data_IF_806522024737
#
_entry.id   IF_806522024737
#
_cell.length_a   1.000
_cell.length_b   1.000
_cell.length_c   1.000
_cell.angle_alpha   90.00
_cell.angle_beta   90.00
_cell.angle_gamma   90.00
#
_symmetry.space_group_name_H-M   'P 1'
#
loop_
_entity.id
_entity.type
_entity.pdbx_description
1 polymer ?
#
# COMPACT_ATOMS: atom_id res chain seq x y z
N UNK A 1 57.19 -24.08 20.49
CA UNK A 1 57.04 -22.50 19.50
C UNK A 1 56.72 -22.24 18.11
N UNK A 2 56.91 -23.21 17.16
CA UNK A 2 56.54 -23.23 15.88
C UNK A 2 54.95 -23.34 15.67
N UNK A 3 54.12 -24.27 16.14
CA UNK A 3 53.09 -23.92 16.18
C UNK A 3 51.85 -22.70 16.35
N UNK A 4 52.46 -21.78 17.45
CA UNK A 4 51.98 -20.94 17.80
C UNK A 4 51.76 -19.72 16.79
N UNK A 5 53.21 -19.57 16.15
CA UNK A 5 53.03 -18.94 15.10
C UNK A 5 52.23 -18.76 13.68
N UNK A 6 52.23 -20.12 13.51
CA UNK A 6 51.29 -20.70 12.26
C UNK A 6 49.77 -20.32 12.33
N UNK A 7 49.35 -20.52 13.64
CA UNK A 7 47.75 -20.02 13.92
C UNK A 7 47.57 -18.18 14.28
N UNK A 8 48.66 -17.14 14.30
CA UNK A 8 48.29 -16.42 14.29
C UNK A 8 48.06 -15.84 12.69
N UNK A 9 49.07 -16.09 12.18
CA UNK A 9 49.58 -15.79 10.54
C UNK A 9 47.92 -16.20 9.47
N UNK A 10 47.39 -17.43 9.82
CA UNK A 10 46.39 -17.09 9.32
C UNK A 10 44.90 -17.01 9.71
N UNK A 11 44.87 -16.66 11.06
CA UNK A 11 44.33 -15.58 11.70
C UNK A 11 44.08 -14.35 11.43
N UNK A 12 45.32 -14.01 11.01
CA UNK A 12 45.37 -12.39 10.26
C UNK A 12 45.43 -12.43 8.47
N UNK A 13 45.18 -13.40 8.19
CA UNK A 13 45.35 -13.36 6.56
C UNK A 13 43.79 -14.02 6.42
N UNK A 14 42.93 -14.53 6.92
CA UNK A 14 41.23 -14.76 6.95
C UNK A 14 40.83 -12.95 7.40
N UNK A 15 41.35 -12.53 8.12
CA UNK A 15 40.96 -10.91 8.77
C UNK A 15 41.10 -10.28 7.81
N UNK A 16 41.94 -10.20 7.19
CA UNK A 16 42.46 -9.27 5.63
C UNK A 16 41.89 -10.04 4.22
N UNK A 17 41.01 -11.08 4.48
CA UNK A 17 40.77 -11.61 3.56
C UNK A 17 39.05 -10.64 3.33
N UNK A 18 38.45 -10.67 4.47
CA UNK A 18 36.91 -10.11 5.23
C UNK A 18 37.13 -8.79 5.14
N UNK A 19 38.26 -8.04 5.22
CA UNK A 19 38.07 -6.35 5.02
C UNK A 19 38.28 -6.41 3.70
N UNK A 20 38.87 -6.63 2.72
CA UNK A 20 38.94 -6.68 1.28
C UNK A 20 37.51 -6.91 0.76
N UNK A 21 36.86 -7.49 1.32
CA UNK A 21 35.76 -8.35 0.85
C UNK A 21 34.55 -7.33 0.90
N UNK A 22 34.57 -6.97 2.41
CA UNK A 22 33.89 -5.54 2.80
C UNK A 22 33.79 -4.76 2.05
N UNK A 23 35.14 -4.28 1.66
CA UNK A 23 35.59 -2.80 1.64
C UNK A 23 35.16 -2.43 -0.03
N UNK A 24 34.76 -3.71 -0.59
CA UNK A 24 34.51 -4.05 -2.29
C UNK A 24 32.90 -3.96 -2.05
N UNK A 25 32.19 -4.54 -0.92
CA UNK A 25 31.26 -4.34 -0.95
C UNK A 25 30.43 -3.41 -0.69
N UNK A 26 31.19 -2.21 0.05
CA UNK A 26 30.87 -0.83 0.50
C UNK A 26 31.15 0.00 -0.83
N UNK A 27 32.14 -0.30 -1.56
CA UNK A 27 32.60 0.33 -2.60
C UNK A 27 31.31 0.52 -3.42
N UNK A 28 30.85 -1.04 -4.13
CA UNK A 28 30.29 -1.46 -4.94
C UNK A 28 28.84 -0.95 -4.48
N UNK A 29 28.36 -0.58 -3.19
CA UNK A 29 27.19 0.12 -2.96
C UNK A 29 27.15 1.28 -3.26
N UNK A 30 28.37 1.89 -2.41
CA UNK A 30 28.99 3.71 -3.00
C UNK A 30 28.64 4.23 -4.38
N UNK A 31 28.88 3.03 -5.25
CA UNK A 31 29.09 3.16 -6.64
C UNK A 31 27.77 3.12 -7.46
N UNK A 32 26.64 2.58 -6.32
CA UNK A 32 25.26 3.03 -7.11
C UNK A 32 24.69 3.80 -6.22
N UNK A 33 25.25 4.60 -6.20
CA UNK A 33 24.33 6.20 -5.29
C UNK A 33 24.70 7.30 -5.92
N UNK A 34 25.43 6.99 -7.25
CA UNK A 34 25.00 8.38 -7.86
C UNK A 34 23.64 8.28 -8.90
N UNK A 35 22.82 9.71 -8.41
CA UNK A 35 22.08 10.18 -8.84
C UNK A 35 21.95 9.65 -10.57
N UNK A 36 20.92 8.77 -11.08
CA UNK A 36 20.65 8.88 -12.45
C UNK A 36 20.55 10.73 -13.14
N UNK A 37 21.50 11.22 -14.20
CA UNK A 37 20.93 12.48 -14.71
C UNK A 37 19.67 12.30 -14.98
N UNK A 38 19.08 13.50 -15.04
CA UNK A 38 17.64 13.77 -14.92
C UNK A 38 17.38 13.66 -16.25
N UNK A 39 15.69 12.60 -16.03
CA UNK A 39 15.08 12.62 -17.62
C UNK A 39 15.46 13.54 -18.57
N UNK A 40 15.81 13.67 -20.23
CA UNK A 40 16.05 14.32 -21.04
C UNK A 40 14.61 14.89 -21.48
N UNK A 41 14.12 15.89 -21.44
CA UNK A 41 12.86 16.25 -21.39
C UNK A 41 12.49 16.95 -23.32
N UNK A 42 11.92 16.57 -23.74
CA UNK A 42 11.56 16.45 -25.19
C UNK A 42 10.38 16.56 -25.08
N UNK A 43 9.71 17.51 -25.61
CA UNK A 43 8.43 18.15 -25.75
C UNK A 43 8.25 18.12 -27.86
N UNK A 44 7.06 17.44 -28.46
CA UNK A 44 6.55 17.79 -29.67
C UNK A 44 6.28 19.20 -29.61
N UNK A 45 6.01 19.39 -31.02
CA UNK A 45 5.59 21.08 -31.00
C UNK A 45 3.47 20.75 -31.27
N UNK A 46 3.20 21.61 -31.28
CA UNK A 46 1.71 21.37 -30.91
C UNK A 46 1.06 20.88 -32.27
N UNK A 47 0.04 20.25 -32.02
CA UNK A 47 -0.02 19.55 -33.04
C UNK A 47 0.46 18.24 -33.58
N UNK A 48 1.32 18.00 -33.12
CA UNK A 48 2.59 16.96 -33.85
C UNK A 48 3.52 16.29 -32.64
N UNK A 49 2.53 16.40 -31.53
CA UNK A 49 3.34 15.68 -29.81
C UNK A 49 2.47 14.35 -29.80
N UNK A 50 1.47 13.83 -30.09
CA UNK A 50 1.07 12.32 -30.06
C UNK A 50 1.64 11.33 -31.50
N UNK A 51 2.36 10.27 -31.31
CA UNK A 51 2.58 9.35 -32.05
C UNK A 51 2.04 7.60 -31.66
N UNK A 52 1.57 6.79 -32.90
CA UNK A 52 1.70 5.53 -32.79
C UNK A 52 2.20 5.03 -33.07
N UNK A 53 2.92 3.76 -32.24
CA UNK A 53 3.87 3.02 -32.40
C UNK A 53 2.87 1.25 -32.64
N UNK A 54 2.29 0.93 -33.85
CA UNK A 54 1.50 -0.36 -33.93
C UNK A 54 2.17 -1.68 -33.57
N UNK A 55 3.54 -1.91 -33.54
CA UNK A 55 4.26 -2.94 -33.32
C UNK A 55 4.64 -3.07 -31.67
N UNK A 56 4.55 -1.95 -30.76
CA UNK A 56 4.09 -1.96 -29.54
C UNK A 56 2.93 -1.39 -29.01
N UNK A 57 1.85 -1.75 -29.72
CA UNK A 57 0.29 -1.12 -29.53
C UNK A 57 0.83 0.43 -28.09
N UNK A 58 1.30 1.42 -28.85
CA UNK A 58 1.74 2.30 -28.01
C UNK A 58 1.91 3.76 -28.48
N UNK A 59 0.77 4.59 -27.74
CA UNK A 59 0.66 5.92 -28.03
C UNK A 59 1.45 7.22 -27.11
N UNK A 60 2.32 7.93 -28.10
CA UNK A 60 3.59 8.18 -27.17
C UNK A 60 3.03 9.58 -27.29
N UNK A 61 2.93 10.32 -25.57
CA UNK A 61 2.17 11.86 -25.34
C UNK A 61 3.56 12.53 -25.31
N UNK A 62 3.67 13.52 -26.23
CA UNK A 62 5.03 14.29 -25.99
C UNK A 62 4.48 16.26 -25.94
N UNK A 63 3.13 16.14 -25.62
CA UNK A 63 2.36 17.37 -25.46
C UNK A 63 2.65 18.18 -24.33
N UNK A 64 3.52 19.07 -24.41
CA UNK A 64 3.13 20.07 -22.86
C UNK A 64 2.02 19.81 -21.89
N UNK A 65 0.92 19.87 -22.93
CA UNK A 65 -0.25 19.03 -22.45
C UNK A 65 -1.25 19.08 -23.48
N UNK A 66 -1.86 18.06 -23.30
CA UNK A 66 -2.85 17.38 -23.50
C UNK A 66 -4.55 16.43 -23.06
N UNK A 67 -5.16 16.58 -23.68
CA UNK A 67 -6.52 15.52 -23.64
C UNK A 67 -6.71 14.76 -24.50
N UNK A 68 -7.71 13.46 -24.06
CA UNK A 68 -8.01 12.80 -25.12
C UNK A 68 -9.12 12.86 -26.63
N UNK A 69 -9.12 14.27 -26.51
CA UNK A 69 -9.50 14.82 -27.65
C UNK A 69 -8.63 15.20 -29.08
N UNK A 70 -7.46 15.40 -28.10
CA UNK A 70 -5.95 16.07 -28.79
C UNK A 70 -5.49 14.64 -29.27
N UNK A 71 -5.23 13.69 -28.86
CA UNK A 71 -5.11 12.23 -28.86
C UNK A 71 -5.54 11.68 -30.58
N UNK A 72 -6.76 11.62 -30.04
CA UNK A 72 -7.76 11.53 -31.35
C UNK A 72 -7.55 11.99 -32.55
N UNK A 73 -7.66 13.22 -32.52
CA UNK A 73 -7.41 14.49 -33.41
C UNK A 73 -5.80 14.25 -34.43
N UNK A 74 -5.11 13.61 -33.37
CA UNK A 74 -4.05 13.48 -34.35
C UNK A 74 -3.44 11.91 -34.34
N UNK A 75 -4.08 11.24 -33.88
CA UNK A 75 -3.97 9.53 -34.60
C UNK A 75 -5.19 9.40 -35.44
N UNK A 76 -5.79 10.21 -35.42
CA UNK A 76 -7.54 9.73 -36.60
C UNK A 76 -7.19 8.13 -36.94
N UNK A 77 -7.45 7.50 -35.87
CA UNK A 77 -7.64 5.81 -35.72
C UNK A 77 -8.49 5.68 -34.65
N UNK A 78 -9.75 5.59 -34.63
CA UNK A 78 -10.48 5.02 -33.93
C UNK A 78 -10.84 3.69 -33.61
N UNK A 79 -9.77 2.65 -34.10
CA UNK A 79 -9.77 1.00 -33.53
C UNK A 79 -8.52 1.34 -32.58
N UNK A 80 -8.16 2.48 -32.06
CA UNK A 80 -7.34 2.58 -31.32
C UNK A 80 -7.51 3.53 -29.88
N UNK A 81 -7.94 5.00 -30.72
CA UNK A 81 -8.85 5.43 -29.71
C UNK A 81 -10.20 5.65 -29.98
N UNK A 82 -11.08 5.57 -29.31
CA UNK A 82 -12.62 5.50 -29.97
C UNK A 82 -12.83 6.88 -29.00
N UNK A 83 -13.59 7.57 -30.04
CA UNK A 83 -14.66 8.69 -29.31
C UNK A 83 -16.06 8.55 -29.30
N UNK A 84 -17.08 7.82 -27.88
CA UNK A 84 -18.24 7.53 -28.35
C UNK A 84 -18.97 8.67 -27.60
N UNK A 85 -20.73 8.40 -27.89
CA UNK A 85 -21.21 10.18 -27.32
C UNK A 85 -21.11 10.30 -25.83
N UNK A 86 -21.71 11.12 -25.67
CA UNK A 86 -21.56 11.77 -23.80
C UNK A 86 -19.95 11.36 -23.50
N UNK A 87 -19.05 11.89 -23.95
CA UNK A 87 -17.71 12.14 -23.26
C UNK A 87 -16.79 10.92 -23.28
N UNK A 88 -17.72 9.41 -23.20
CA UNK A 88 -16.73 8.39 -23.42
C UNK A 88 -16.15 7.78 -24.14
N UNK A 89 -14.78 7.20 -24.10
CA UNK A 89 -13.90 6.95 -25.02
C UNK A 89 -13.54 5.39 -24.24
N UNK A 90 -12.65 4.54 -25.43
CA UNK A 90 -12.59 3.34 -25.19
C UNK A 90 -11.43 3.13 -25.90
N UNK A 91 -10.29 3.17 -25.12
CA UNK A 91 -8.95 2.89 -25.54
C UNK A 91 -8.15 1.61 -25.43
N UNK A 92 -7.78 1.12 -26.85
CA UNK A 92 -7.40 0.04 -26.95
C UNK A 92 -5.52 -0.02 -27.02
N UNK A 93 -4.82 0.54 -26.43
CA UNK A 93 -3.45 0.69 -26.58
C UNK A 93 -2.96 1.13 -25.27
N UNK A 94 -1.13 0.95 -24.98
CA UNK A 94 -0.87 1.70 -23.76
C UNK A 94 -0.73 2.89 -24.32
N UNK A 95 -0.58 3.31 -23.45
CA UNK A 95 -0.12 5.30 -23.49
C UNK A 95 1.75 5.14 -22.69
N UNK A 96 2.33 6.14 -23.04
CA UNK A 96 3.21 6.75 -22.59
C UNK A 96 3.49 8.14 -22.48
N UNK A 97 3.38 8.78 -21.46
CA UNK A 97 3.83 10.07 -21.39
C UNK A 97 4.81 10.22 -20.80
N UNK A 98 5.53 10.84 -21.56
CA UNK A 98 7.16 11.27 -21.79
C UNK A 98 7.51 12.55 -21.02
N UNK A 99 8.20 12.37 -20.30
CA UNK A 99 8.97 13.59 -19.56
C UNK A 99 8.86 15.05 -19.52
N UNK A 100 8.29 15.53 -18.96
CA UNK A 100 7.79 16.70 -19.02
C UNK A 100 6.45 17.37 -19.99
N UNK A 101 5.68 16.04 -20.56
CA UNK A 101 4.29 15.80 -20.90
C UNK A 101 3.23 15.97 -19.73
N UNK A 102 2.78 16.68 -19.93
CA UNK A 102 1.00 16.12 -18.89
C UNK A 102 -0.57 15.48 -19.92
N UNK A 103 -1.12 14.56 -19.79
CA UNK A 103 -2.09 14.21 -20.01
C UNK A 103 -3.01 14.60 -19.18
N UNK A 104 -4.36 15.50 -19.29
CA UNK A 104 -5.09 15.67 -18.62
C UNK A 104 -6.77 14.64 -18.95
N UNK A 105 -7.61 14.38 -17.93
CA UNK A 105 -8.24 13.35 -18.30
C UNK A 105 -9.11 14.32 -17.30
N UNK A 106 -10.29 14.64 -17.80
CA UNK A 106 -11.28 15.73 -17.09
C UNK A 106 -12.86 15.72 -17.52
N UNK A 107 -13.43 16.16 -17.12
CA UNK A 107 -14.79 16.56 -17.99
C UNK A 107 -14.73 17.96 -18.99
N UNK A 108 -14.12 18.15 -19.71
CA UNK A 108 -13.79 19.11 -20.25
C UNK A 108 -13.58 18.29 -21.82
N UNK A 109 -13.69 17.07 -21.72
CA UNK A 109 -14.11 15.99 -23.50
C UNK A 109 -14.38 14.74 -22.72
N UNK A 110 -14.11 14.58 -21.33
CA UNK A 110 -14.34 12.79 -20.84
C UNK A 110 -15.29 12.83 -19.38
N UNK A 111 -15.94 11.99 -19.74
CA UNK A 111 -16.88 11.14 -18.57
C UNK A 111 -16.44 10.18 -18.28
N UNK A 112 -16.01 9.33 -19.03
CA UNK A 112 -15.46 7.65 -18.76
C UNK A 112 -14.58 7.63 -20.05
N UNK A 113 -13.31 7.09 -19.23
CA UNK A 113 -12.31 6.39 -19.84
C UNK A 113 -12.49 4.74 -19.41
N UNK A 114 -12.74 3.73 -20.65
CA UNK A 114 -12.60 2.47 -20.87
C UNK A 114 -11.50 2.33 -21.67
N UNK A 115 -11.17 1.04 -20.69
CA UNK A 115 -9.40 0.16 -21.18
C UNK A 115 -9.52 -0.75 -21.70
N UNK A 116 -9.65 -1.04 -22.54
CA UNK A 116 -9.66 -2.50 -23.44
C UNK A 116 -9.56 -3.20 -22.41
N UNK A 117 -9.67 -4.50 -22.15
CA UNK A 117 -9.14 -6.00 -21.36
C UNK A 117 -10.23 -7.30 -21.94
N UNK A 118 -9.70 -7.98 -22.37
CA UNK A 118 -10.20 -9.16 -22.33
C UNK A 118 -9.34 -9.97 -22.75
N UNK A 119 -9.59 -11.52 -22.71
CA UNK A 119 -9.03 -12.77 -22.44
C UNK A 119 -7.87 -13.13 -23.32
N UNK A 120 -7.53 -11.94 -24.47
CA UNK A 120 -6.91 -12.38 -25.47
C UNK A 120 -5.91 -11.67 -25.82
N UNK A 121 -6.28 -10.32 -25.30
CA UNK A 121 -5.49 -8.82 -24.86
C UNK A 121 -4.23 -8.88 -23.83
N UNK A 122 -3.05 -8.55 -24.23
CA UNK A 122 -1.82 -8.17 -22.94
C UNK A 122 -2.65 -6.77 -22.03
N UNK A 123 -2.42 -6.79 -20.98
CA UNK A 123 -2.77 -5.93 -20.57
C UNK A 123 -2.55 -4.71 -21.22
N UNK A 124 -3.48 -3.44 -20.83
CA UNK A 124 -2.79 -2.10 -21.68
C UNK A 124 -2.26 -0.93 -20.37
N UNK A 125 -1.33 -0.62 -20.37
CA UNK A 125 -0.64 0.42 -19.32
C UNK A 125 -0.55 1.68 -19.56
N UNK A 126 -0.89 2.40 -18.67
CA UNK A 126 -0.50 3.77 -18.72
C UNK A 126 0.71 4.41 -17.92
N UNK A 127 1.72 4.12 -18.80
CA UNK A 127 3.31 4.97 -18.43
C UNK A 127 3.46 6.12 -18.19
N UNK A 128 3.69 6.26 -16.95
CA UNK A 128 3.93 7.88 -16.68
C UNK A 128 5.24 8.41 -16.46
N UNK A 129 5.99 8.98 -17.52
CA UNK A 129 7.47 9.47 -16.92
C UNK A 129 7.46 11.18 -17.20
N UNK A 130 6.40 11.66 -17.46
CA UNK A 130 5.75 13.05 -17.08
C UNK A 130 4.17 13.09 -16.08
N UNK A 131 3.47 13.75 -16.16
CA UNK A 131 2.41 14.18 -15.51
C UNK A 131 1.26 13.35 -15.97
N UNK A 132 0.15 13.28 -14.65
CA UNK A 132 -1.39 12.64 -14.94
C UNK A 132 -2.40 12.77 -14.42
N UNK A 133 -3.24 13.75 -14.97
CA UNK A 133 -4.32 14.04 -14.07
C UNK A 133 -5.73 13.55 -14.56
N UNK A 134 -6.35 12.48 -13.56
CA UNK A 134 -7.56 12.51 -13.92
C UNK A 134 -8.24 13.00 -12.45
N UNK A 135 -9.25 13.60 -12.91
CA UNK A 135 -10.27 14.42 -12.13
C UNK A 135 -12.01 14.34 -13.11
N UNK A 136 -12.53 13.91 -12.00
CA UNK A 136 -14.08 13.74 -12.17
C UNK A 136 -14.64 12.93 -12.76
N UNK A 137 -14.16 12.07 -13.16
CA UNK A 137 -14.25 11.01 -14.36
C UNK A 137 -14.73 9.61 -13.95
N UNK A 138 -15.19 8.66 -14.83
CA UNK A 138 -15.10 7.12 -14.74
C UNK A 138 -13.85 6.69 -15.13
N UNK A 139 -12.81 5.60 -14.96
CA UNK A 139 -11.63 5.63 -15.35
C UNK A 139 -11.40 4.08 -15.04
N UNK A 140 -12.14 3.12 -15.92
CA UNK A 140 -12.18 1.69 -15.65
C UNK A 140 -11.45 0.80 -16.77
N UNK A 141 -10.74 -0.77 -16.23
CA UNK A 141 -10.84 -1.43 -17.66
C UNK A 141 -12.32 -1.46 -18.22
N UNK A 142 -12.30 -2.37 -19.90
CA UNK A 142 -13.76 -2.54 -19.90
C UNK A 142 -13.40 -4.64 -21.29
N UNK A 143 -14.38 -4.78 -21.09
CA UNK A 143 -14.46 -6.19 -21.59
C UNK A 143 -15.57 -6.03 -22.40
N UNK A 144 -15.17 -5.61 -24.11
CA UNK A 144 -16.02 -5.10 -25.37
C UNK A 144 -16.95 -6.31 -25.51
N UNK A 145 -16.60 -7.68 -25.43
CA UNK A 145 -17.04 -9.14 -25.19
C UNK A 145 -18.47 -9.57 -24.57
N UNK A 146 -18.48 -8.86 -23.34
CA UNK A 146 -19.45 -9.08 -22.10
C UNK A 146 -19.86 -7.54 -22.08
N UNK A 147 -19.53 -6.57 -22.97
CA UNK A 147 -20.25 -5.17 -22.30
C UNK A 147 -20.27 -4.92 -21.04
N UNK A 148 -19.29 -4.87 -20.44
CA UNK A 148 -19.21 -4.64 -18.72
C UNK A 148 -17.69 -4.94 -18.29
N UNK A 149 -17.21 -4.29 -17.17
CA UNK A 149 -15.91 -4.44 -16.34
C UNK A 149 -15.12 -5.27 -16.77
N UNK A 150 -13.83 -5.41 -17.19
CA UNK A 150 -13.03 -7.07 -16.99
C UNK A 150 -12.68 -7.40 -15.48
N UNK A 151 -13.51 -8.39 -15.68
CA UNK A 151 -13.33 -8.92 -13.97
C UNK A 151 -12.02 -9.82 -14.11
N UNK A 152 -11.14 -9.70 -13.38
CA UNK A 152 -9.58 -10.70 -12.84
C UNK A 152 -9.31 -11.09 -11.71
N UNK A 153 -9.42 -12.23 -11.09
CA UNK A 153 -9.23 -12.11 -9.63
C UNK A 153 -7.70 -13.44 -9.88
N UNK A 154 -7.00 -13.11 -8.78
CA UNK A 154 -5.64 -13.23 -9.13
C UNK A 154 -5.51 -15.10 -8.60
N UNK A 155 -4.99 -15.95 -9.75
CA UNK A 155 -4.74 -16.92 -9.28
C UNK A 155 -3.98 -17.29 -8.01
N UNK A 156 -4.20 -17.44 -6.82
CA UNK A 156 -3.26 -18.15 -5.97
C UNK A 156 -3.00 -19.79 -6.00
N UNK A 157 -1.76 -19.94 -6.75
CA UNK A 157 -1.60 -21.43 -6.69
C UNK A 157 -1.18 -21.68 -5.35
N UNK A 158 -0.78 -20.74 -4.38
CA UNK A 158 -0.54 -21.46 -3.00
C UNK A 158 -0.64 -21.05 -2.11
N UNK A 159 -2.31 -21.64 -2.06
CA UNK A 159 -2.56 -21.70 -0.77
C UNK A 159 -4.20 -22.11 -1.32
N UNK A 160 -5.06 -23.16 -0.63
CA UNK A 160 -6.56 -23.27 -1.17
C UNK A 160 -7.51 -22.31 -1.30
N UNK A 161 -8.31 -22.15 -2.11
CA UNK A 161 -9.22 -21.35 -1.95
C UNK A 161 -9.91 -20.58 -0.58
N UNK A 162 -9.49 -19.67 -0.41
CA UNK A 162 -9.92 -18.77 0.12
C UNK A 162 -11.79 -18.28 0.53
N UNK A 163 -12.09 -19.42 0.76
CA UNK A 163 -13.73 -19.59 0.80
C UNK A 163 -13.68 -17.90 2.28
N UNK A 164 -12.96 -17.46 2.20
CA UNK A 164 -13.73 -16.12 3.87
C UNK A 164 -13.74 -15.24 2.97
N UNK A 165 -14.07 -14.60 1.81
CA UNK A 165 -14.42 -13.33 0.91
C UNK A 165 -15.73 -13.09 1.16
N UNK A 166 -16.70 -14.05 1.65
CA UNK A 166 -18.08 -14.07 2.01
C UNK A 166 -18.71 -14.95 2.75
N UNK A 167 -17.46 -15.70 2.95
CA UNK A 167 -18.29 -17.00 3.96
C UNK A 167 -19.40 -17.87 3.54
N UNK A 168 -20.61 -18.39 3.70
CA UNK A 168 -21.59 -19.28 3.21
C UNK A 168 -22.47 -18.41 2.33
N UNK A 169 -22.49 -17.52 2.84
CA UNK A 169 -23.49 -16.04 2.29
C UNK A 169 -23.03 -16.05 0.92
N UNK A 170 -21.99 -16.22 0.16
CA UNK A 170 -21.35 -15.23 -0.86
C UNK A 170 -22.67 -15.62 -2.24
N UNK A 171 -22.90 -14.67 -2.74
CA UNK A 171 -24.02 -15.01 -4.18
C UNK A 171 -23.03 -16.02 -5.06
N UNK A 172 -23.69 -16.78 -5.45
CA UNK A 172 -23.16 -17.32 -6.76
C UNK A 172 -22.16 -17.13 -7.88
N UNK A 173 -22.83 -16.13 -7.71
CA UNK A 173 -21.54 -15.09 -8.82
C UNK A 173 -20.69 -15.03 -8.71
N UNK A 174 -20.13 -14.79 -7.26
CA UNK A 174 -18.62 -14.08 -6.71
C UNK A 174 -18.05 -15.46 -6.44
N UNK A 175 -18.64 -16.58 -6.46
CA UNK A 175 -18.04 -17.87 -6.41
C UNK A 175 -17.38 -18.55 -7.96
N UNK A 176 -18.35 -18.24 -8.93
CA UNK A 176 -18.34 -18.87 -10.22
C UNK A 176 -16.96 -17.53 -10.84
N UNK A 177 -16.98 -16.83 -9.72
CA UNK A 177 -16.16 -15.68 -11.00
C UNK A 177 -14.43 -16.12 -10.25
N UNK A 178 -14.29 -16.48 -9.02
CA UNK A 178 -13.28 -16.77 -8.42
C UNK A 178 -12.63 -18.42 -8.92
N UNK A 179 -13.13 -18.74 -9.81
CA UNK A 179 -12.26 -20.40 -9.96
C UNK A 179 -11.71 -20.31 -11.79
N UNK A 180 -12.00 -18.61 -12.33
CA UNK A 180 -11.70 -18.83 -13.82
C UNK A 180 -10.64 -17.20 -13.10
N UNK A 181 -9.68 -17.71 -14.55
CA UNK A 181 -8.41 -16.87 -14.52
C UNK A 181 -8.77 -15.57 -15.26
N UNK A 182 -9.41 -14.52 -14.79
CA UNK A 182 -9.85 -13.45 -15.61
C UNK A 182 -9.07 -12.83 -16.17
N UNK A 183 -8.99 -11.78 -17.36
CA UNK A 183 -8.33 -11.46 -18.36
C UNK A 183 -7.35 -10.35 -17.40
N UNK A 184 -6.14 -10.37 -18.19
CA UNK A 184 -5.48 -9.01 -17.68
C UNK A 184 -5.79 -7.83 -17.57
N UNK A 185 -6.00 -7.13 -16.38
CA UNK A 185 -6.59 -5.87 -16.34
C UNK A 185 -5.28 -4.81 -16.32
N UNK A 186 -5.84 -3.25 -17.07
CA UNK A 186 -4.85 -2.14 -17.26
C UNK A 186 -4.93 -2.06 -16.35
N UNK A 187 -3.51 -0.82 -16.18
CA UNK A 187 -2.73 -0.53 -14.45
C UNK A 187 -2.41 0.63 -15.10
N UNK A 188 -2.05 1.67 -14.41
CA UNK A 188 -1.17 3.26 -14.42
C UNK A 188 -0.04 2.62 -13.63
N UNK A 189 1.09 2.56 -13.89
CA UNK A 189 2.29 2.90 -13.58
C UNK A 189 3.10 3.96 -13.90
N UNK A 190 3.36 5.13 -12.42
CA UNK A 190 4.10 5.99 -12.66
C UNK A 190 5.35 5.60 -12.72
N UNK A 191 6.33 5.52 -13.78
CA UNK A 191 7.91 5.38 -13.71
C UNK A 191 8.74 5.87 -12.76
N UNK A 192 9.68 4.78 -12.58
CA UNK A 192 11.04 5.90 -12.03
C UNK A 192 11.75 6.81 -12.46
N UNK A 193 11.95 8.02 -11.78
CA UNK A 193 12.07 9.12 -12.30
C UNK A 193 11.11 9.99 -13.29
N UNK A 194 9.92 9.69 -13.18
CA UNK A 194 8.94 10.58 -13.70
C UNK A 194 8.58 11.72 -13.10
N UNK A 195 9.21 12.95 -14.08
CA UNK A 195 9.41 14.77 -13.96
C UNK A 195 8.29 15.24 -13.33
N UNK A 196 7.24 14.41 -13.20
CA UNK A 196 5.89 14.97 -12.44
C UNK A 196 4.76 14.29 -11.31
N UNK A 197 3.70 15.18 -11.57
CA UNK A 197 2.60 14.24 -10.11
C UNK A 197 1.55 13.55 -11.08
N UNK A 198 1.41 12.45 -10.77
CA UNK A 198 -0.18 11.32 -11.11
C UNK A 198 -1.09 12.16 -10.12
N UNK A 199 -2.37 12.85 -10.14
CA UNK A 199 -2.93 13.07 -9.65
C UNK A 199 -4.43 12.44 -9.87
N UNK A 200 -5.10 12.16 -9.28
CA UNK A 200 -6.21 11.54 -9.51
C UNK A 200 -7.37 11.97 -8.20
N UNK A 201 -8.61 12.63 -8.50
CA UNK A 201 -8.74 13.38 -7.80
C UNK A 201 -10.93 12.83 -8.01
N UNK A 202 -11.64 13.32 -7.30
CA UNK A 202 -13.21 13.55 -7.76
C UNK A 202 -13.73 12.49 -8.52
N UNK A 203 -12.86 10.98 -8.61
CA UNK A 203 -13.20 10.02 -9.55
C UNK A 203 -13.79 8.91 -9.31
N UNK A 204 -14.29 8.19 -9.91
CA UNK A 204 -14.70 6.13 -9.50
C UNK A 204 -13.08 5.75 -10.78
N UNK A 205 -12.29 5.05 -9.98
CA UNK A 205 -11.38 4.28 -10.45
C UNK A 205 -11.76 2.88 -9.71
N UNK A 206 -11.86 1.95 -11.01
CA UNK A 206 -12.23 0.81 -10.77
C UNK A 206 -11.70 -0.45 -11.91
N UNK A 207 -11.22 -1.60 -11.18
CA UNK A 207 -11.43 -3.05 -11.90
C UNK A 207 -10.00 -2.95 -12.55
N UNK A 208 -9.38 -2.51 -11.96
CA UNK A 208 -7.25 -2.38 -12.43
C UNK A 208 -6.72 -3.04 -12.04
N UNK A 209 -5.48 -3.36 -12.45
CA UNK A 209 -4.44 -4.49 -11.74
C UNK A 209 -4.96 -5.62 -12.11
N UNK A 210 -4.04 -6.88 -11.81
CA UNK A 210 -4.15 -8.18 -11.66
C UNK A 210 -3.01 -8.66 -11.09
N UNK A 211 -3.23 -10.08 -10.54
CA UNK A 211 -1.61 -10.63 -10.31
C UNK A 211 -1.44 -11.62 -11.37
N UNK A 212 -0.06 -10.57 -11.55
CA UNK A 212 1.12 -11.05 -12.80
C UNK A 212 1.65 -12.13 -12.34
N UNK A 213 1.75 -12.45 -10.99
CA UNK A 213 3.12 -13.33 -10.79
C UNK A 213 4.19 -12.23 -9.64
N UNK A 214 4.91 -13.28 -9.00
CA UNK A 214 6.38 -12.62 -8.56
C UNK A 214 7.10 -11.66 -9.35
N UNK A 215 7.09 -10.91 -8.70
CA UNK A 215 7.84 -9.65 -9.15
C UNK A 215 7.70 -8.90 -10.45
N UNK A 216 6.12 -9.46 -11.25
CA UNK A 216 5.50 -8.52 -12.01
C UNK A 216 4.84 -7.35 -11.38
N UNK A 217 4.54 -6.11 -11.85
CA UNK A 217 4.04 -5.12 -11.64
C UNK A 217 2.95 -4.88 -11.99
N UNK A 218 1.64 -4.95 -11.63
CA UNK A 218 0.74 -4.71 -12.65
C UNK A 218 -0.45 -4.66 -10.96
N UNK A 219 -0.04 -3.89 -10.34
CA UNK A 219 -1.05 -3.78 -8.60
C UNK A 219 -2.25 -2.86 -8.92
N UNK A 220 -2.72 -2.22 -10.32
CA UNK A 220 -3.92 -1.57 -10.30
C UNK A 220 -3.04 0.35 -10.48
N UNK A 221 -3.06 0.55 -8.96
CA UNK A 221 -2.35 2.20 -9.37
C UNK A 221 -0.80 2.44 -8.48
N UNK A 222 -0.03 2.12 -9.28
CA UNK A 222 1.47 1.66 -9.01
C UNK A 222 2.71 3.35 -9.29
N UNK A 223 2.80 3.54 -8.08
CA UNK A 223 4.05 4.36 -8.24
C UNK A 223 5.57 4.44 -7.71
N UNK A 224 6.01 4.46 -8.65
CA UNK A 224 7.81 4.52 -8.33
C UNK A 224 8.43 5.96 -8.79
N UNK A 225 7.72 7.17 -8.34
CA UNK A 225 8.26 8.58 -8.43
C UNK A 225 6.33 9.46 -8.70
N UNK A 226 7.28 10.47 -8.64
CA UNK A 226 5.51 11.62 -8.58
C UNK A 226 5.78 12.02 -7.36
N UNK A 227 6.48 12.25 -6.82
CA UNK A 227 6.47 12.99 -5.37
C UNK A 227 5.60 14.40 -5.25
N UNK A 228 4.96 14.50 -4.11
CA UNK A 228 3.72 15.37 -3.97
C UNK A 228 2.33 14.90 -4.62
N UNK A 229 2.27 13.75 -5.17
CA UNK A 229 1.29 13.27 -5.80
C UNK A 229 -0.32 13.63 -4.82
N UNK A 230 -1.24 13.43 -5.46
CA UNK A 230 -2.42 13.77 -4.83
C UNK A 230 -3.73 12.74 -5.06
N UNK A 231 -4.11 11.94 -4.33
CA UNK A 231 -4.99 10.63 -4.34
C UNK A 231 -6.42 11.26 -3.48
N UNK A 232 -7.29 12.02 -3.84
CA UNK A 232 -8.40 12.62 -3.04
C UNK A 232 -10.02 12.25 -3.76
N UNK A 233 -10.93 12.18 -2.84
CA UNK A 233 -12.23 11.72 -3.28
C UNK A 233 -12.66 11.21 -4.46
N UNK A 234 -12.19 10.03 -4.48
CA UNK A 234 -12.06 9.23 -5.00
C UNK A 234 -13.17 7.82 -4.54
N UNK A 235 -13.86 7.15 -5.66
CA UNK A 235 -13.89 5.62 -5.44
C UNK A 235 -12.90 4.99 -6.32
N UNK A 236 -12.60 4.18 -5.53
CA UNK A 236 -11.41 3.00 -5.66
C UNK A 236 -12.05 1.69 -5.31
N UNK A 237 -12.04 1.00 -6.70
CA UNK A 237 -12.81 -0.29 -6.15
C UNK A 237 -11.99 -1.56 -6.98
N UNK A 238 -12.34 -2.71 -6.56
CA UNK A 238 -11.61 -4.01 -6.96
C UNK A 238 -10.34 -3.85 -7.91
N UNK A 239 -9.36 -2.97 -7.69
CA UNK A 239 -8.51 -3.22 -7.48
C UNK A 239 -7.66 -4.38 -7.58
N UNK A 240 -6.60 -5.03 -8.19
CA UNK A 240 -5.14 -5.74 -7.68
C UNK A 240 -5.31 -5.11 -6.15
N UNK A 241 -4.27 -4.10 -5.95
CA UNK A 241 -4.13 -2.95 -4.76
C UNK A 241 -4.52 -2.01 -5.21
N UNK A 242 -5.32 -1.53 -4.20
CA UNK A 242 -5.64 -0.31 -4.49
C UNK A 242 -5.00 1.11 -4.70
N UNK A 243 -3.97 0.92 -4.13
CA UNK A 243 -2.58 1.95 -4.33
C UNK A 243 -1.56 0.98 -3.99
N UNK A 244 -0.37 1.02 -4.53
CA UNK A 244 0.91 0.68 -4.47
C UNK A 244 2.23 1.88 -4.74
N UNK A 245 2.89 2.29 -3.70
CA UNK A 245 3.78 3.18 -4.17
C UNK A 245 5.60 2.13 -3.44
N UNK A 246 6.76 2.34 -4.21
CA UNK A 246 8.10 2.32 -4.16
C UNK A 246 8.77 3.42 -3.86
N UNK A 247 9.69 3.59 -2.71
CA UNK A 247 10.41 5.25 -2.97
C UNK A 247 9.80 6.73 -3.26
N UNK A 248 8.30 6.88 -2.49
CA UNK A 248 7.89 7.84 -3.02
C UNK A 248 7.51 9.32 -1.91
N UNK A 249 7.83 10.06 -2.06
CA UNK A 249 7.67 11.32 -0.78
C UNK A 249 6.76 11.79 -1.11
N UNK A 250 5.93 12.83 -0.17
CA UNK A 250 5.23 13.40 0.11
C UNK A 250 3.83 13.81 -0.41
N UNK A 251 3.27 12.63 -0.91
CA UNK A 251 1.75 12.04 -1.16
C UNK A 251 0.76 12.50 -0.18
N UNK A 252 -0.22 12.76 -0.53
CA UNK A 252 -1.41 12.87 0.33
C UNK A 252 -2.71 11.83 -0.29
N UNK A 253 -3.23 11.13 0.22
CA UNK A 253 -4.02 10.02 0.41
C UNK A 253 -5.25 10.43 1.29
N UNK A 254 -6.31 11.38 0.39
CA UNK A 254 -7.09 11.52 1.17
C UNK A 254 -8.88 11.50 1.00
N UNK A 255 -9.98 11.58 1.60
CA UNK A 255 -11.19 11.22 1.84
C UNK A 255 -11.97 10.66 0.43
N UNK A 256 -10.80 9.35 0.41
CA UNK A 256 -11.25 8.69 -0.25
C UNK A 256 -12.07 7.06 -0.12
N UNK A 257 -12.87 6.26 -0.26
CA UNK A 257 -13.08 5.04 -1.00
C UNK A 257 -12.47 3.95 -1.15
N UNK A 258 -11.89 3.11 -0.87
CA UNK A 258 -10.76 2.19 -0.86
C UNK A 258 -11.50 0.58 -0.61
N UNK A 259 -12.07 0.18 -1.75
CA UNK A 259 -12.48 -1.11 -1.31
C UNK A 259 -12.69 -2.32 -2.07
N UNK A 260 -13.21 -3.62 -1.86
CA UNK A 260 -13.41 -4.68 -2.52
C UNK A 260 -11.68 -5.24 -3.47
N UNK A 261 -10.89 -4.62 -3.08
CA UNK A 261 -9.56 -4.80 -3.92
C UNK A 261 -9.37 -6.46 -3.47
N UNK A 262 -8.51 -6.52 -4.39
CA UNK A 262 -8.28 -8.18 -4.76
C UNK A 262 -7.11 -8.39 -4.02
N UNK A 263 -6.45 -7.48 -2.85
CA UNK A 263 -5.09 -7.80 -1.58
C UNK A 263 -5.16 -6.69 -1.49
N UNK A 264 -4.42 -5.78 -1.06
CA UNK A 264 -4.14 -4.84 0.09
C UNK A 264 -4.96 -3.35 -0.29
N UNK A 265 -5.34 -2.53 0.61
CA UNK A 265 -6.76 -1.78 0.09
C UNK A 265 -5.30 0.12 -0.06
N UNK A 266 -4.17 -0.19 0.51
CA UNK A 266 -3.40 1.17 0.46
C UNK A 266 -1.82 0.72 1.18
N UNK A 267 -0.77 0.52 0.02
CA UNK A 267 0.56 -0.48 0.32
C UNK A 267 1.54 0.24 -0.05
N UNK A 268 1.73 1.81 0.40
CA UNK A 268 2.72 2.43 0.58
C UNK A 268 3.89 1.11 1.08
N UNK A 269 5.21 1.02 0.09
CA UNK A 269 5.87 0.01 0.41
C UNK A 269 7.63 0.17 0.21
N UNK A 270 8.87 -0.17 0.30
CA UNK A 270 10.06 0.27 0.18
C UNK A 270 10.44 1.45 0.33
N UNK A 271 10.96 1.76 0.81
CA UNK A 271 11.80 3.22 0.96
C UNK A 271 10.45 4.72 1.21
N UNK A 272 9.18 4.34 0.72
CA UNK A 272 8.25 5.22 0.43
C UNK A 272 7.91 5.89 2.02
N UNK A 273 7.96 7.38 1.95
CA UNK A 273 8.08 8.39 3.16
C UNK A 273 7.59 9.74 2.71
N UNK A 274 7.35 10.48 4.22
CA UNK A 274 6.48 11.73 3.85
C UNK A 274 5.13 11.94 3.76
N UNK A 275 4.30 10.51 3.95
CA UNK A 275 3.16 10.60 3.30
C UNK A 275 1.83 10.70 4.29
N UNK A 276 0.75 11.34 3.86
CA UNK A 276 0.02 11.60 4.53
C UNK A 276 -1.76 10.76 4.07
N UNK A 277 -1.96 9.35 4.96
CA UNK A 277 -3.26 9.13 4.67
C UNK A 277 -3.58 9.03 5.35
N UNK A 278 -5.29 9.73 4.93
CA UNK A 278 -6.22 10.40 5.90
C UNK A 278 -7.90 10.98 5.69
N UNK A 279 -8.16 10.39 6.62
CA UNK A 279 -9.65 10.66 5.93
C UNK A 279 -10.31 9.33 4.88
N UNK A 280 -10.00 8.38 4.86
CA UNK A 280 -10.02 7.54 3.75
C UNK A 280 -11.02 6.12 4.90
N UNK A 281 -12.27 5.78 3.74
CA UNK A 281 -12.91 4.59 4.20
C UNK A 281 -12.17 3.23 3.73
N UNK A 282 -11.94 2.85 4.18
CA UNK A 282 -11.20 1.35 3.77
C UNK A 282 -11.50 0.00 4.46
N UNK A 283 -12.71 -0.50 3.67
CA UNK A 283 -13.09 -2.19 4.00
C UNK A 283 -12.97 -2.90 2.70
N UNK A 284 -13.49 -4.08 3.04
CA UNK A 284 -13.88 -5.50 2.18
C UNK A 284 -12.91 -5.73 1.42
N UNK A 285 -11.34 -5.30 1.51
CA UNK A 285 -10.35 -5.78 1.01
C UNK A 285 -9.59 -7.38 1.10
N UNK A 286 -9.10 -7.89 0.18
CA UNK A 286 -8.20 -9.12 0.35
C UNK A 286 -6.99 -9.47 1.14
N UNK A 287 -6.88 -8.39 1.72
CA UNK A 287 -5.57 -8.11 2.51
C UNK A 287 -6.02 -7.20 3.27
N UNK A 288 -4.49 -6.55 3.93
CA UNK A 288 -4.31 -5.55 4.92
C UNK A 288 -4.90 -4.34 4.26
N UNK A 289 -5.39 -3.16 4.82
CA UNK A 289 -6.66 -2.72 4.71
C UNK A 289 -5.51 -1.03 4.77
N UNK A 290 -4.26 -0.75 5.28
CA UNK A 290 -3.38 0.00 5.33
C UNK A 290 -2.11 -0.63 5.81
N UNK A 291 -1.18 -0.56 4.82
CA UNK A 291 0.03 -0.84 5.38
C UNK A 291 0.96 -0.35 5.15
N UNK A 292 2.56 0.10 5.62
CA UNK A 292 3.67 0.65 5.24
C UNK A 292 4.62 -0.83 5.44
N UNK A 293 5.54 -0.89 5.29
CA UNK A 293 6.28 -1.98 4.58
C UNK A 293 7.54 -1.60 4.03
N UNK A 294 8.19 -2.51 4.61
CA UNK A 294 10.03 -2.34 4.44
C UNK A 294 10.37 -1.16 3.89
N UNK A 295 11.22 -0.73 5.40
CA UNK A 295 12.11 0.91 5.17
C UNK A 295 11.12 1.85 4.81
N UNK A 296 9.96 2.22 5.01
CA UNK A 296 8.97 3.61 5.00
C UNK A 296 9.32 4.30 6.45
N UNK A 297 9.24 5.92 6.31
CA UNK A 297 9.22 6.53 7.78
C UNK A 297 8.34 7.82 7.49
N UNK A 298 8.11 8.24 8.50
CA UNK A 298 7.53 9.63 8.24
C UNK A 298 6.11 9.52 7.71
N UNK A 299 5.39 8.16 8.03
CA UNK A 299 3.96 8.11 7.72
C UNK A 299 2.83 8.50 8.47
N UNK A 300 1.64 9.53 7.87
CA UNK A 300 0.79 9.49 8.86
C UNK A 300 -0.67 8.88 8.55
N UNK A 301 -1.53 8.28 9.11
CA UNK A 301 -2.22 7.57 9.36
C UNK A 301 -3.57 8.19 10.61
N UNK A 302 -4.21 9.12 9.75
CA UNK A 302 -5.28 9.54 10.74
C UNK A 302 -6.70 9.74 10.22
N UNK A 303 -7.25 10.03 11.19
CA UNK A 303 -8.99 10.25 10.78
C UNK A 303 -9.53 8.85 10.07
N UNK A 304 -8.96 7.96 9.47
CA UNK A 304 -9.31 6.50 8.73
C UNK A 304 -10.81 5.39 9.42
N UNK A 305 -11.33 5.65 8.38
CA UNK A 305 -12.44 4.52 9.09
C UNK A 305 -11.84 3.51 8.53
N UNK A 306 -11.69 1.78 9.50
CA UNK A 306 -11.01 0.59 8.56
C UNK A 306 -12.26 -0.49 9.31
N UNK A 307 -12.66 -0.99 8.60
CA UNK A 307 -13.45 -2.46 9.51
C UNK A 307 -13.35 -3.58 7.60
N UNK A 308 -13.81 -4.36 7.93
CA UNK A 308 -13.84 -6.20 7.49
C UNK A 308 -12.91 -6.26 6.10
N UNK A 309 -11.81 -6.08 6.65
CA UNK A 309 -10.90 -6.39 6.00
C UNK A 309 -10.09 -7.92 6.22
N UNK A 310 -9.67 -8.60 5.34
CA UNK A 310 -8.86 -10.12 5.24
C UNK A 310 -7.91 -10.06 5.63
N UNK A 311 -6.74 -8.72 6.31
CA UNK A 311 -6.08 -8.92 6.61
C UNK A 311 -5.30 -8.06 7.94
N UNK A 312 -4.72 -7.47 8.54
CA UNK A 312 -4.84 -6.13 9.22
C UNK A 312 -5.43 -4.92 9.08
N UNK A 313 -5.69 -4.32 9.87
CA UNK A 313 -6.79 -2.87 9.52
C UNK A 313 -5.25 -1.70 9.17
N UNK A 314 -4.63 -1.33 10.07
CA UNK A 314 -3.49 -0.64 9.66
C UNK A 314 -2.12 -1.31 10.28
N UNK A 315 -1.25 -1.38 10.05
CA UNK A 315 0.36 -2.21 10.02
C UNK A 315 1.24 -1.23 9.53
N UNK A 316 2.21 -1.18 10.28
CA UNK A 316 4.16 -0.68 10.55
C UNK A 316 4.28 -2.16 10.38
N UNK A 317 5.45 -2.16 9.34
CA UNK A 317 5.82 -3.98 8.83
C UNK A 317 7.31 -3.84 8.21
N UNK A 318 8.53 -4.21 8.74
CA UNK A 318 9.73 -4.53 8.33
C UNK A 318 10.15 -2.57 8.00
N UNK A 319 10.45 -2.57 9.39
CA UNK A 319 11.64 -1.34 9.69
C UNK A 319 10.59 -0.10 8.48
N UNK A 320 9.16 -0.28 8.97
CA UNK A 320 8.77 1.28 9.40
C UNK A 320 8.92 2.08 10.71
N UNK A 321 9.00 3.29 10.60
CA UNK A 321 9.93 4.10 11.53
C UNK A 321 9.60 5.42 11.56
N UNK A 322 9.57 6.32 12.19
CA UNK A 322 8.93 7.83 12.82
C UNK A 322 7.63 8.05 12.50
N UNK A 323 6.64 6.74 12.61
CA UNK A 323 5.61 6.62 11.47
C UNK A 323 4.42 6.99 12.51
N UNK A 324 2.90 7.41 12.48
CA UNK A 324 1.98 7.88 13.25
C UNK A 324 0.87 7.03 13.23
N UNK A 325 0.13 6.68 13.94
CA UNK A 325 -1.52 6.12 13.23
C UNK A 325 -2.48 6.68 14.59
N UNK A 326 -2.90 7.30 14.39
CA UNK A 326 -3.73 8.22 15.16
C UNK A 326 -5.44 8.65 14.77
N UNK A 327 -6.41 8.80 15.70
CA UNK A 327 -7.72 8.96 15.71
C UNK A 327 -8.17 8.41 14.45
N UNK A 328 -7.72 7.00 14.29
CA UNK A 328 -8.41 5.90 13.49
C UNK A 328 -9.39 5.35 13.91
N UNK A 329 -10.24 5.05 13.31
CA UNK A 329 -11.65 3.79 14.03
C UNK A 329 -11.61 2.99 13.40
N UNK A 330 -11.44 1.23 13.67
CA UNK A 330 -10.98 0.05 13.22
C UNK A 330 -11.97 -0.80 14.12
N UNK A 331 -12.67 -1.45 12.71
CA UNK A 331 -13.58 -2.33 13.78
C UNK A 331 -13.80 -3.62 12.46
N UNK A 332 -14.55 -4.63 13.49
CA UNK A 332 -14.81 -6.03 12.65
C UNK A 332 -13.51 -6.49 11.84
N UNK A 333 -12.25 -6.50 12.63
CA UNK A 333 -11.33 -7.16 12.27
C UNK A 333 -10.63 -8.16 13.05
N UNK A 334 -10.05 -9.17 12.35
CA UNK A 334 -9.15 -9.92 13.02
C UNK A 334 -7.95 -9.57 13.57
N UNK A 335 -6.88 -8.80 13.03
CA UNK A 335 -5.74 -8.20 13.42
C UNK A 335 -6.27 -6.37 13.20
N UNK A 336 -6.83 -5.95 13.80
CA UNK A 336 -6.97 -4.33 13.67
C UNK A 336 -5.78 -3.34 13.73
N UNK A 337 -4.82 -3.59 14.64
CA UNK A 337 -3.53 -2.72 14.17
C UNK A 337 -2.34 -3.17 14.85
N UNK A 338 -1.22 -3.63 13.87
CA UNK A 338 0.00 -4.13 14.39
C UNK A 338 0.95 -3.12 13.88
N UNK A 339 2.18 -3.32 14.68
CA UNK A 339 3.84 -3.17 14.43
C UNK A 339 4.22 -4.16 14.65
N UNK A 340 5.41 -4.31 13.32
CA UNK A 340 6.22 -5.37 13.31
C UNK A 340 7.31 -5.15 13.07
N UNK A 341 8.36 -5.56 13.75
CA UNK A 341 9.94 -5.63 13.16
C UNK A 341 9.94 -3.49 13.11
N UNK A 342 9.45 -2.97 13.71
CA UNK A 342 9.31 -1.60 13.38
C UNK A 342 9.16 -0.79 14.08
N UNK A 343 10.19 0.35 14.45
CA UNK A 343 10.87 1.03 16.20
C UNK A 343 10.11 2.62 15.91
N UNK A 344 9.72 3.47 17.09
CA UNK A 344 10.08 4.68 17.02
C UNK A 344 8.55 5.22 16.42
N UNK A 345 7.63 4.29 16.78
CA UNK A 345 6.41 4.75 16.25
C UNK A 345 5.34 5.39 17.27
N UNK A 346 4.44 5.60 16.72
CA UNK A 346 3.17 6.66 17.99
C UNK A 346 2.13 6.16 17.38
N UNK A 347 1.24 5.46 18.14
CA UNK A 347 -0.13 4.67 18.07
C UNK A 347 -1.24 5.19 19.39
N UNK A 348 -2.00 6.37 18.87
CA UNK A 348 -2.73 7.12 19.83
C UNK A 348 -4.17 7.55 19.28
N UNK A 349 -5.11 7.85 20.64
CA UNK A 349 -6.30 7.90 20.28
C UNK A 349 -7.07 7.52 19.54
N UNK A 350 -6.94 6.26 18.89
CA UNK A 350 -7.54 5.27 18.29
C UNK A 350 -8.53 4.29 18.66
N UNK A 351 -9.55 4.36 18.33
CA UNK A 351 -11.29 3.65 18.76
C UNK A 351 -11.30 2.60 17.74
N UNK A 352 -11.04 1.08 18.58
CA UNK A 352 -10.77 -0.33 18.25
C UNK A 352 -11.97 -0.58 18.65
N UNK A 353 -13.36 -1.45 18.47
CA UNK A 353 -14.20 -2.37 18.34
C UNK A 353 -14.52 -2.99 17.56
N UNK A 354 -15.16 -4.50 18.42
CA UNK A 354 -14.95 -5.90 17.70
C UNK A 354 -14.05 -6.49 17.43
N UNK A 355 -13.53 -6.95 17.99
CA UNK A 355 -12.28 -7.59 17.49
C UNK A 355 -12.30 -9.15 17.61
N UNK A 356 -11.82 -9.78 16.51
CA UNK A 356 -12.20 -11.16 15.93
C UNK A 356 -11.17 -12.05 16.51
N UNK A 357 -11.26 -12.36 18.10
CA UNK A 357 -10.13 -13.53 18.59
C UNK A 357 -8.30 -13.12 18.39
N UNK A 358 -8.43 -12.18 18.62
CA UNK A 358 -7.29 -11.61 18.45
C UNK A 358 -6.69 -10.30 19.56
N UNK A 359 -5.63 -9.88 19.45
CA UNK A 359 -5.41 -8.35 20.43
C UNK A 359 -5.59 -7.85 19.21
N UNK A 360 -6.12 -6.48 19.84
CA UNK A 360 -7.29 -5.20 19.61
C UNK A 360 -5.60 -4.77 18.76
N UNK A 361 -4.40 -4.14 19.34
CA UNK A 361 -3.21 -4.24 19.31
C UNK A 361 -2.33 -4.67 19.72
N UNK A 362 -1.34 -5.12 18.57
CA UNK A 362 -0.13 -5.85 18.65
C UNK A 362 1.23 -5.54 18.34
N UNK A 363 2.22 -5.46 19.34
CA UNK A 363 3.70 -5.50 18.91
C UNK A 363 4.83 -5.97 19.22
N UNK A 364 4.98 -6.69 18.06
CA UNK A 364 5.91 -7.93 17.48
C UNK A 364 7.15 -7.64 17.17
N UNK A 365 7.80 -9.11 17.48
CA UNK A 365 9.25 -9.20 16.54
C UNK A 365 10.23 -8.59 16.42
N UNK A 366 11.01 -8.08 17.54
CA UNK A 366 11.70 -7.06 17.82
C UNK A 366 11.26 -5.52 17.83
N UNK A 367 10.16 -5.38 18.05
CA UNK A 367 9.58 -4.18 18.31
C UNK A 367 9.68 -3.06 19.11
N UNK A 368 10.41 -1.96 18.73
CA UNK A 368 11.06 -0.84 20.06
C UNK A 368 10.56 0.34 20.08
N UNK A 369 10.43 0.94 21.04
CA UNK A 369 10.59 2.23 21.33
C UNK A 369 9.40 2.88 20.61
N UNK A 370 7.93 2.38 20.75
CA UNK A 370 6.93 2.33 20.37
C UNK A 370 6.11 2.98 21.42
N UNK A 371 4.94 4.23 21.15
CA UNK A 371 4.51 4.54 22.54
C UNK A 371 2.94 4.64 21.88
N UNK A 372 2.28 3.76 22.69
CA UNK A 372 0.87 3.54 22.40
C UNK A 372 -0.07 3.93 23.77
N UNK A 373 -0.65 5.15 23.29
CA UNK A 373 -1.42 5.67 24.49
C UNK A 373 -2.81 6.36 23.75
N UNK A 374 -3.81 6.81 24.83
CA UNK A 374 -5.05 7.53 24.84
C UNK A 374 -5.89 6.58 24.21
N UNK A 375 -5.63 5.11 23.41
CA UNK A 375 -6.54 4.32 22.31
C UNK A 375 -7.67 4.52 23.40
N UNK A 376 -9.02 3.42 22.80
CA UNK A 376 -9.89 3.38 23.33
C UNK A 376 -10.44 1.82 22.47
N UNK A 377 -10.69 0.54 23.31
CA UNK A 377 -10.32 -0.86 22.90
C UNK A 377 -11.42 -0.96 23.55
N UNK A 378 -12.60 -1.75 22.80
CA UNK A 378 -13.77 -2.28 23.53
C UNK A 378 -13.78 -3.78 22.51
N UNK A 379 -14.50 -4.80 23.19
CA UNK A 379 -14.67 -6.37 22.76
C UNK A 379 -13.72 -6.74 21.88
N UNK A 380 -12.55 -7.19 22.61
CA UNK A 380 -11.70 -7.99 21.79
C UNK A 380 -11.30 -9.30 22.70
N UNK A 381 -10.72 -10.03 22.10
CA UNK A 381 -9.93 -11.43 22.94
C UNK A 381 -8.92 -10.44 24.04
N UNK A 382 -8.09 -10.02 23.84
CA UNK A 382 -6.75 -9.16 24.61
C UNK A 382 -6.61 -7.51 24.16
N UNK A 383 -6.14 -6.24 25.05
CA UNK A 383 -6.52 -5.17 24.53
C UNK A 383 -5.42 -4.95 24.06
N UNK A 384 -4.11 -5.09 24.48
CA UNK A 384 -2.88 -4.66 23.81
C UNK A 384 -1.73 -6.02 24.17
N UNK A 385 -0.90 -6.52 22.90
CA UNK A 385 -0.28 -7.68 23.28
C UNK A 385 0.95 -6.70 23.09
N UNK A 386 1.93 -7.63 23.56
CA UNK A 386 3.40 -7.71 23.69
C UNK A 386 3.83 -9.14 23.37
N UNK A 387 5.24 -9.13 21.73
CA UNK A 387 5.61 -9.93 21.78
C UNK A 387 6.64 -10.33 21.59
N UNK A 388 7.88 -10.41 22.43
CA UNK A 388 9.52 -10.00 21.65
C UNK A 388 9.39 -8.42 21.67
N UNK A 389 8.99 -7.61 22.22
CA UNK A 389 9.21 -6.19 22.24
C UNK A 389 9.73 -5.47 23.48
N UNK A 390 10.21 -4.42 22.98
CA UNK A 390 11.35 -4.61 24.40
C UNK A 390 11.12 -2.35 24.29
N UNK A 391 11.51 -2.11 25.21
CA UNK A 391 11.33 -0.41 25.73
C UNK A 391 10.34 0.80 25.41
N UNK A 392 9.45 -0.47 24.91
CA UNK A 392 7.73 0.37 24.49
C UNK A 392 7.30 0.91 25.78
N UNK A 393 6.38 1.99 25.55
CA UNK A 393 5.25 2.53 26.51
C UNK A 393 3.91 2.72 26.12
N UNK A 394 2.99 1.69 27.13
CA UNK A 394 2.12 1.69 26.83
C UNK A 394 0.83 2.53 28.12
N UNK A 395 0.63 3.92 27.53
CA UNK A 395 0.05 4.62 28.66
C UNK A 395 -1.17 5.20 28.29
N UNK A 396 -1.95 5.10 29.67
CA UNK A 396 -3.61 6.15 29.40
C UNK A 396 -4.30 5.44 28.55
N UNK A 397 -4.47 3.99 28.05
CA UNK A 397 -5.14 3.16 27.04
C UNK A 397 -5.83 3.41 28.25
N UNK A 398 -7.88 3.15 27.24
CA UNK A 398 -9.23 2.88 27.97
C UNK A 398 -9.37 1.38 27.29
N UNK A 399 -9.72 0.14 27.94
CA UNK A 399 -9.47 -1.36 27.79
C UNK A 399 -10.57 -1.67 27.94
N UNK A 400 -11.82 -2.26 27.40
CA UNK A 400 -12.42 -2.48 28.05
C UNK A 400 -13.20 -3.89 27.38
N UNK A 401 -13.94 -4.87 28.16
CA UNK A 401 -14.92 -6.09 27.98
C UNK A 401 -13.81 -6.88 27.03
N UNK A 402 -12.30 -7.03 27.45
CA UNK A 402 -11.64 -8.35 26.94
C UNK A 402 -12.14 -9.20 26.96
N UNK A 403 -12.10 -10.77 26.86
CA UNK A 403 -12.05 -12.23 27.05
C UNK A 403 -11.48 -12.54 27.86
N UNK A 404 -9.78 -12.10 27.19
CA UNK A 404 -8.47 -12.64 28.14
C UNK A 404 -7.97 -11.68 28.94
N UNK A 405 -7.32 -10.60 28.20
CA UNK A 405 -6.44 -9.82 29.63
C UNK A 405 -6.64 -8.46 28.46
N UNK A 406 -6.51 -7.36 29.41
CA UNK A 406 -6.27 -6.24 28.99
C UNK A 406 -5.18 -5.99 28.43
N UNK A 407 -4.03 -6.57 29.11
CA UNK A 407 -2.18 -5.66 28.60
C UNK A 407 -1.59 -7.49 28.63
N UNK A 408 -0.70 -8.01 27.42
CA UNK A 408 -0.52 -9.41 28.00
C UNK A 408 1.20 -9.02 27.01
N UNK A 409 2.11 -9.41 28.17
CA UNK A 409 3.58 -9.19 27.72
C UNK A 409 3.95 -10.39 27.30
N UNK A 410 4.29 -10.99 26.45
CA UNK A 410 5.41 -12.83 26.43
C UNK A 410 6.28 -12.06 25.48
N UNK A 411 7.15 -13.74 25.74
CA UNK A 411 8.28 -14.22 24.85
C UNK A 411 9.54 -13.16 24.77
N UNK A 412 9.46 -13.00 25.70
CA UNK A 412 10.55 -12.12 26.13
C UNK A 412 10.92 -10.47 25.93
N UNK A 413 9.07 -10.01 26.29
CA UNK A 413 8.60 -8.38 26.04
C UNK A 413 9.91 -7.63 27.60
N UNK A 414 10.23 -7.14 27.07
CA UNK A 414 11.49 -6.14 28.65
C UNK A 414 11.88 -5.27 28.05
N UNK A 415 11.58 -4.52 29.15
CA UNK A 415 12.09 -2.66 30.17
C UNK A 415 11.34 -2.26 28.99
N UNK A 416 9.83 -2.12 29.21
CA UNK A 416 8.66 -1.87 28.40
C UNK A 416 8.00 -1.24 29.62
N UNK A 417 7.44 0.14 29.65
CA UNK A 417 6.78 0.50 30.62
C UNK A 417 5.14 1.02 30.80
N UNK A 418 4.47 0.21 31.63
CA UNK A 418 2.63 0.25 31.45
C UNK A 418 2.54 0.63 32.31
N UNK A 419 1.92 2.07 32.06
CA UNK A 419 1.39 3.13 33.46
C UNK A 419 0.05 3.67 32.79
N UNK A 420 -0.72 4.15 33.87
CA UNK A 420 -2.62 4.82 34.06
C UNK A 420 -2.92 4.20 32.46
N UNK A 421 -3.06 2.56 32.31
CA UNK A 421 -4.03 2.44 31.73
C UNK A 421 -5.14 2.11 32.65
N UNK A 422 -6.58 1.72 32.38
CA UNK A 422 -7.56 1.89 32.68
C UNK A 422 -8.34 0.66 31.72
N UNK A 423 -8.33 -0.85 32.96
CA UNK A 423 -9.07 -1.88 32.18
C UNK A 423 -9.88 -1.97 32.69
N UNK A 424 -11.07 -3.12 32.12
CA UNK A 424 -12.50 -3.03 33.12
C UNK A 424 -13.13 -3.88 32.78
N UNK A 425 -13.49 -4.74 32.72
CA UNK A 425 -14.71 -6.06 32.47
C UNK A 425 -13.71 -6.58 31.91
N UNK A 426 -12.43 -7.07 32.15
CA UNK A 426 -11.78 -8.48 31.35
C UNK A 426 -11.68 -9.08 32.61
N UNK A 427 -11.06 -10.33 32.61
CA UNK A 427 -10.58 -11.72 33.28
C UNK A 427 -9.44 -10.90 34.35
N UNK A 428 -8.43 -11.01 33.65
CA UNK A 428 -6.76 -9.72 33.92
C UNK A 428 -6.76 -8.58 33.16
N UNK A 429 -6.55 -7.63 34.62
CA UNK A 429 -5.86 -6.44 33.93
C UNK A 429 -4.58 -6.20 33.29
N UNK A 430 -3.42 -7.41 33.57
CA UNK A 430 -2.21 -7.53 33.25
C UNK A 430 -2.20 -8.93 33.16
N UNK A 431 -1.26 -9.68 32.18
CA UNK A 431 -0.73 -10.79 31.75
C UNK A 431 0.87 -10.98 31.67
N UNK A 432 1.67 -11.34 32.55
CA UNK A 432 3.51 -11.24 32.34
C UNK A 432 3.49 -13.20 31.85
N UNK A 433 4.14 -13.34 30.88
CA UNK A 433 5.12 -14.84 31.10
C UNK A 433 6.17 -14.88 32.10
N UNK A 434 6.87 -15.64 32.03
CA UNK A 434 7.98 -15.71 32.89
C UNK A 434 9.48 -15.37 32.44
N UNK A 435 9.74 -15.06 31.01
CA UNK A 435 10.37 -14.42 29.96
C UNK A 435 10.43 -13.23 29.96
N UNK A 436 9.47 -12.65 29.94
CA UNK A 436 9.05 -10.68 30.00
C UNK A 436 9.42 -10.61 31.56
N UNK A 437 10.77 -9.14 31.24
CA UNK A 437 11.10 -9.05 32.83
C UNK A 437 11.92 -7.61 32.76
N UNK A 438 11.82 -6.85 34.08
CA UNK A 438 12.37 -5.63 33.59
C UNK A 438 11.30 -4.67 33.49
N UNK A 439 9.95 -5.02 33.07
CA UNK A 439 9.15 -4.03 32.68
C UNK A 439 8.23 -3.29 34.03
N UNK A 440 8.44 -2.51 33.81
CA UNK A 440 7.55 -1.71 35.01
C UNK A 440 6.20 -0.93 34.73
N UNK A 441 5.50 -1.41 36.25
CA UNK A 441 4.11 -1.04 36.14
C UNK A 441 3.91 -0.26 37.46
N UNK A 442 2.75 0.97 36.36
CA UNK A 442 2.38 2.00 37.41
C UNK A 442 0.42 2.03 37.34
N UNK A 443 -0.30 1.42 38.21
CA UNK A 443 -1.32 1.34 37.76
C UNK A 443 -2.20 2.84 38.77
N UNK A 444 -3.10 3.06 37.70
CA UNK A 444 -4.10 4.43 38.08
C UNK A 444 -4.29 4.55 39.84
N UNK A 445 -4.08 5.51 40.43
CA UNK A 445 -4.33 5.70 41.72
C UNK A 445 -6.44 5.70 41.49
N UNK A 446 -6.72 4.67 41.61
CA UNK A 446 -8.93 5.46 42.17
C UNK A 446 -8.50 5.98 43.12
N UNK A 447 -8.88 7.78 43.25
CA UNK A 447 -9.33 8.13 43.68
C UNK A 447 -10.65 8.50 43.55
#
# INVERSE_FOLDING_TARGET
MRLLVFIILTFSFVLLIDQFGITKILQAQQASTQPLPPPLIKLGPPGKCVRYDDTKLMITVTCQTATLTDLYNQLKNPAILNKQPNGVWLLNANITINPGATLNIDPTDTTWLKIVSDEKTLAYVIHVKGSLKIDSVSFTSWNPSTNNFAMSYGSRESSGPSTKICGAECPIEIKDQLTHKGAPRPYIMVEPHATGTTNITNSYVGYLGYEAGWGKKAEGLHYNAGDGSVIRNNNIDHLYFGFYSVGVGNMIIENNLFHDSGHYGIDPHTGTHDMIIRNNTVYNNNGTAIICSLNCYNIVYENNKVYNNNGAGISFSRNTTNSIARDNLIYNHEVPLEVSKSDNNLVYNNTILNVKSTPAISLKAGTSEVKVYGNKIANAESGIFLSNATNNEISNNLITKTTDAGIILEDGSINNQVQNNLVRDSPKEIEIDETSKNNAFKTMNQS
#
